data_IF_596941207534
#
_entry.id   IF_596941207534
#
_cell.length_a   1.000
_cell.length_b   1.000
_cell.length_c   1.000
_cell.angle_alpha   90.00
_cell.angle_beta   90.00
_cell.angle_gamma   90.00
#
_symmetry.space_group_name_H-M   'P 1'
#
loop_
_entity.id
_entity.type
_entity.pdbx_description
1 polymer ?
#
# COMPACT_ATOMS: atom_id res chain seq x y z
N UNK A 1 -3.04 25.25 7.17
CA UNK A 1 -2.86 23.80 6.41
C UNK A 1 -4.19 23.04 6.88
N UNK A 2 -4.21 22.48 6.26
CA UNK A 2 -5.14 21.21 6.49
C UNK A 2 -4.59 19.66 6.85
N UNK A 3 -5.47 18.96 8.01
CA UNK A 3 -5.26 17.82 8.21
C UNK A 3 -5.77 16.80 7.57
N UNK A 4 -5.68 15.74 6.99
CA UNK A 4 -6.40 14.39 7.21
C UNK A 4 -5.82 13.27 7.56
N UNK A 5 -6.24 12.19 7.66
CA UNK A 5 -6.13 10.92 8.39
C UNK A 5 -6.17 9.82 6.89
N UNK A 6 -5.20 9.21 6.66
CA UNK A 6 -5.38 8.13 5.89
C UNK A 6 -5.18 6.66 6.67
N UNK A 7 -6.23 5.61 6.71
CA UNK A 7 -6.27 4.74 7.04
C UNK A 7 -6.21 3.28 6.09
N UNK A 8 -4.71 2.41 6.18
CA UNK A 8 -5.17 1.63 5.52
C UNK A 8 -5.15 0.56 6.16
N UNK A 9 -6.25 -0.86 5.80
CA UNK A 9 -6.24 -1.63 7.01
C UNK A 9 -5.95 -3.31 6.73
N UNK A 10 -4.76 -3.22 7.49
CA UNK A 10 -4.24 -4.73 7.36
C UNK A 10 -4.51 -5.85 6.66
N UNK A 11 -5.60 -6.26 7.40
CA UNK A 11 -6.46 -7.95 7.14
C UNK A 11 -6.89 -7.57 5.60
N UNK A 12 -7.42 -6.37 5.78
CA UNK A 12 -7.98 -6.13 3.65
C UNK A 12 -6.46 -6.41 2.99
N UNK A 13 -5.94 -5.82 3.18
CA UNK A 13 -4.55 -5.99 2.70
C UNK A 13 -3.87 -7.67 2.47
N UNK A 14 -3.50 -7.99 3.16
CA UNK A 14 -3.45 -9.42 3.10
C UNK A 14 -4.53 -10.37 2.51
N UNK A 15 -5.46 -10.13 2.54
CA UNK A 15 -7.03 -10.81 2.01
C UNK A 15 -6.70 -10.16 0.34
N UNK A 16 -6.23 -9.38 -0.14
CA UNK A 16 -6.39 -9.01 -1.46
C UNK A 16 -4.74 -9.37 -1.76
N UNK A 17 -3.72 -9.34 -0.77
CA UNK A 17 -2.44 -10.12 -1.35
C UNK A 17 -2.52 -11.92 -1.47
N UNK A 18 -3.43 -12.58 -0.50
CA UNK A 18 -4.02 -13.97 -0.93
C UNK A 18 -4.87 -13.98 -2.13
N UNK A 19 -5.66 -13.03 -2.64
CA UNK A 19 -6.48 -13.15 -3.80
C UNK A 19 -5.76 -13.25 -4.92
N UNK A 20 -4.98 -12.40 -5.31
CA UNK A 20 -4.12 -12.15 -5.98
C UNK A 20 -2.88 -13.00 -6.70
N UNK A 21 -1.98 -13.43 -5.29
CA UNK A 21 -1.07 -15.29 -5.38
C UNK A 21 -2.27 -15.89 -5.30
N UNK A 22 -3.36 -16.75 -4.85
CA UNK A 22 -4.21 -17.45 -5.62
C UNK A 22 -4.53 -17.38 -7.13
N UNK A 23 -4.67 -16.44 -7.91
CA UNK A 23 -5.29 -16.08 -8.93
C UNK A 23 -4.07 -16.29 -10.07
N UNK A 24 -2.72 -15.70 -9.62
CA UNK A 24 -1.76 -16.22 -10.03
C UNK A 24 -1.81 -17.42 -10.19
N UNK A 25 -1.32 -18.20 -8.91
CA UNK A 25 -1.71 -19.73 -9.37
C UNK A 25 -2.33 -20.29 -9.71
N UNK A 26 -3.32 -19.99 -9.35
CA UNK A 26 -4.81 -20.84 -10.61
C UNK A 26 -4.09 -20.89 -11.88
N UNK A 27 -3.46 -19.67 -12.55
CA UNK A 27 -3.25 -19.59 -13.95
C UNK A 27 -2.15 -20.36 -14.29
N UNK A 28 -1.55 -20.72 -13.59
CA UNK A 28 0.24 -21.58 -13.47
C UNK A 28 -0.41 -23.26 -13.43
N UNK A 29 -1.31 -23.60 -13.91
CA UNK A 29 -2.28 -24.77 -13.66
C UNK A 29 -1.71 -25.75 -13.96
N UNK A 30 -0.50 -26.02 -14.62
CA UNK A 30 0.53 -27.23 -14.96
C UNK A 30 1.20 -27.23 -14.03
N UNK A 31 1.15 -26.32 -12.98
CA UNK A 31 2.16 -27.19 -11.79
C UNK A 31 1.71 -26.60 -10.22
N UNK A 32 1.08 -27.54 -9.63
CA UNK A 32 0.42 -27.92 -8.67
C UNK A 32 1.09 -27.38 -7.29
N UNK A 33 2.46 -27.46 -7.34
CA UNK A 33 3.49 -27.08 -6.57
C UNK A 33 3.68 -25.55 -6.38
N UNK A 34 3.29 -24.74 -7.97
CA UNK A 34 3.89 -23.49 -7.71
C UNK A 34 2.02 -22.91 -7.04
N UNK A 35 1.30 -23.31 -7.16
CA UNK A 35 -0.20 -23.14 -6.79
C UNK A 35 -0.08 -23.23 -5.04
N UNK A 36 0.26 -24.15 -4.27
CA UNK A 36 0.58 -24.54 -2.94
C UNK A 36 1.76 -23.81 -2.63
N UNK A 37 2.57 -23.49 -3.06
CA UNK A 37 3.79 -22.12 -2.71
C UNK A 37 3.37 -21.18 -2.60
N UNK A 38 2.37 -20.08 -3.58
CA UNK A 38 1.91 -19.28 -3.64
C UNK A 38 1.10 -19.57 -2.36
N UNK A 39 0.45 -20.21 -1.57
CA UNK A 39 -0.26 -19.54 -0.76
C UNK A 39 0.01 -19.77 0.65
N UNK A 40 -0.56 -19.21 1.41
CA UNK A 40 0.42 -19.17 3.09
C UNK A 40 0.63 -19.92 4.22
N UNK A 41 2.03 -20.09 4.46
CA UNK A 41 2.09 -21.00 5.54
C UNK A 41 2.26 -20.06 6.68
N UNK A 42 2.28 -20.64 7.76
CA UNK A 42 2.99 -19.70 9.18
C UNK A 42 4.26 -19.20 8.96
N UNK A 43 5.31 -20.04 8.19
CA UNK A 43 6.37 -19.41 7.89
C UNK A 43 6.01 -17.94 6.94
N UNK A 44 5.74 -18.24 6.00
CA UNK A 44 4.91 -17.35 4.83
C UNK A 44 4.50 -16.08 5.83
N UNK A 45 3.63 -15.91 6.69
CA UNK A 45 3.28 -15.15 7.34
C UNK A 45 3.70 -14.26 7.98
N UNK A 46 5.22 -14.84 8.61
CA UNK A 46 6.34 -13.77 9.50
C UNK A 46 7.20 -13.08 7.74
N UNK A 47 6.72 -13.96 6.92
CA UNK A 47 7.80 -13.06 5.56
C UNK A 47 6.80 -11.70 5.01
N UNK A 48 5.26 -11.96 5.15
CA UNK A 48 4.21 -11.13 4.78
C UNK A 48 4.80 -9.83 6.14
N UNK A 49 4.77 -10.41 7.39
CA UNK A 49 4.62 -9.61 8.38
C UNK A 49 5.94 -8.33 7.96
N UNK A 50 7.13 -8.94 7.84
CA UNK A 50 8.32 -8.21 6.95
C UNK A 50 8.32 -6.95 6.05
N UNK A 51 7.54 -7.68 4.58
CA UNK A 51 7.30 -7.10 3.78
C UNK A 51 6.09 -5.96 4.25
N UNK A 52 5.00 -5.99 4.94
CA UNK A 52 3.90 -5.08 5.34
C UNK A 52 4.51 -3.88 6.15
N UNK A 53 5.87 -4.45 7.49
CA UNK A 53 6.91 -3.53 7.71
C UNK A 53 7.48 -2.47 6.56
N UNK A 54 8.06 -3.42 5.59
CA UNK A 54 8.62 -2.22 4.33
C UNK A 54 7.75 -1.69 3.82
N UNK A 55 6.76 -1.93 3.34
CA UNK A 55 5.69 -1.17 2.92
C UNK A 55 5.32 -0.10 3.48
N UNK A 56 4.89 0.16 4.45
CA UNK A 56 4.96 1.03 5.50
C UNK A 56 5.70 1.78 6.01
N UNK A 57 6.63 1.56 5.74
CA UNK A 57 8.38 2.25 5.90
C UNK A 57 8.43 3.37 4.91
N UNK A 58 8.12 2.31 3.60
CA UNK A 58 8.30 2.89 1.73
C UNK A 58 7.09 4.10 1.91
N UNK A 59 5.87 4.17 2.16
CA UNK A 59 4.87 5.39 2.01
C UNK A 59 5.32 6.01 3.23
N UNK A 60 5.48 6.45 4.67
CA UNK A 60 5.99 7.20 5.34
C UNK A 60 7.49 7.65 4.57
N UNK A 61 8.48 7.07 4.09
CA UNK A 61 9.37 8.24 3.64
C UNK A 61 8.70 8.96 2.52
N UNK A 62 7.82 8.31 1.85
CA UNK A 62 6.96 9.54 0.98
C UNK A 62 6.30 10.48 1.52
N UNK A 63 5.91 10.57 2.27
CA UNK A 63 4.82 11.19 3.41
C UNK A 63 5.57 12.18 4.51
N UNK A 64 6.98 11.88 3.66
CA UNK A 64 7.60 12.66 5.25
C UNK A 64 7.71 14.18 4.88
N UNK A 65 7.46 14.77 3.59
CA UNK A 65 6.71 16.70 3.45
C UNK A 65 5.87 17.05 4.28
N UNK A 66 4.94 16.01 4.39
CA UNK A 66 3.68 16.27 4.66
C UNK A 66 3.36 15.90 6.30
N UNK A 67 4.37 14.67 6.97
CA UNK A 67 3.98 14.13 8.18
C UNK A 67 4.01 14.69 9.47
N UNK A 68 2.64 14.69 10.02
CA UNK A 68 2.20 14.57 11.45
C UNK A 68 2.30 13.37 12.71
N UNK A 69 1.88 12.26 11.97
CA UNK A 69 2.36 11.25 13.23
C UNK A 69 2.06 9.76 11.99
N UNK A 70 2.46 9.09 12.68
CA UNK A 70 2.35 7.77 11.45
C UNK A 70 2.30 6.41 12.93
N UNK A 71 1.16 5.40 12.78
CA UNK A 71 1.70 4.52 13.64
C UNK A 71 2.50 3.38 13.50
N UNK A 72 3.48 3.15 14.65
CA UNK A 72 4.75 2.60 14.69
C UNK A 72 4.52 1.17 14.13
N UNK A 73 5.24 0.63 13.91
CA UNK A 73 5.39 -0.68 12.92
C UNK A 73 6.72 -1.58 13.41
N UNK A 74 6.55 -1.77 14.44
CA UNK A 74 8.16 -2.29 15.24
C UNK A 74 8.03 -3.86 14.78
N UNK A 75 9.54 -4.42 14.01
CA UNK A 75 9.65 -5.48 13.28
C UNK A 75 9.87 -6.27 14.49
N UNK A 76 8.46 -7.37 14.39
CA UNK A 76 8.60 -8.22 15.61
C UNK A 76 8.85 -9.53 15.18
N UNK A 77 9.95 -10.09 15.75
CA UNK A 77 10.61 -11.70 15.39
C UNK A 77 9.15 -12.82 16.19
N UNK A 78 8.26 -13.01 15.06
CA UNK A 78 7.56 -14.67 15.20
C UNK A 78 6.54 -14.04 16.03
N UNK A 79 5.53 -12.62 15.70
CA UNK A 79 4.71 -12.18 16.55
C UNK A 79 4.17 -11.63 15.70
N UNK A 80 2.63 -11.55 15.16
CA UNK A 80 1.84 -10.74 13.94
C UNK A 80 1.42 -9.83 15.11
N UNK A 81 1.22 -8.43 14.70
CA UNK A 81 1.15 -7.13 15.23
C UNK A 81 -0.27 -7.21 14.60
N UNK A 82 -1.58 -6.74 14.93
CA UNK A 82 -2.43 -6.23 14.79
C UNK A 82 -3.12 -4.90 14.35
N UNK A 83 -1.74 -4.21 13.48
CA UNK A 83 -1.96 -2.89 13.67
C UNK A 83 -2.07 -2.49 12.26
N UNK A 84 -3.12 -1.60 11.96
CA UNK A 84 -3.40 -1.02 10.99
C UNK A 84 -1.90 0.21 10.32
N UNK A 85 -2.26 0.29 9.24
CA UNK A 85 -0.85 1.60 8.97
C UNK A 85 -2.37 2.97 9.35
N UNK A 86 -1.93 3.55 9.59
CA UNK A 86 -2.06 5.08 9.85
C UNK A 86 -1.68 6.01 9.98
N UNK A 87 -1.88 7.16 8.72
CA UNK A 87 -0.92 8.30 8.85
C UNK A 87 -1.64 9.59 8.99
N UNK A 88 -1.22 10.67 9.90
CA UNK A 88 -1.89 11.92 9.57
C UNK A 88 -1.07 12.93 9.38
N UNK A 89 -1.32 13.80 7.78
CA UNK A 89 -0.83 14.63 7.08
C UNK A 89 -1.58 15.88 7.00
N UNK A 90 -0.56 17.06 6.89
CA UNK A 90 -0.50 18.45 7.20
C UNK A 90 -0.62 18.70 5.50
N UNK A 91 -1.48 19.35 5.03
CA UNK A 91 -1.17 19.34 3.55
C UNK A 91 -1.72 20.72 3.54
N UNK A 92 -1.97 21.58 1.72
CA UNK A 92 -2.13 22.98 1.73
C UNK A 92 -3.68 23.07 1.93
N UNK A 93 -4.03 24.25 2.57
CA UNK A 93 -5.77 24.60 2.62
C UNK A 93 -6.18 25.15 1.57
N UNK A 94 -5.35 24.75 0.21
CA UNK A 94 -5.96 24.49 -1.09
C UNK A 94 -6.33 22.96 -1.62
N UNK A 95 -5.58 22.23 -1.04
CA UNK A 95 -6.08 20.61 -1.29
C UNK A 95 -7.39 20.32 -1.13
N UNK A 96 -7.88 19.49 -2.06
CA UNK A 96 -9.14 19.19 -2.57
C UNK A 96 -9.46 18.06 -1.62
N UNK A 97 -10.25 18.03 -0.51
CA UNK A 97 -10.95 16.62 0.54
C UNK A 97 -11.48 15.62 -0.30
N UNK A 98 -11.84 16.22 -1.11
CA UNK A 98 -12.63 15.29 -2.26
C UNK A 98 -11.73 13.71 -2.69
N UNK A 99 -10.63 14.76 -2.72
CA UNK A 99 -9.56 13.36 -3.02
C UNK A 99 -9.16 12.64 -1.85
N UNK A 100 -9.25 12.70 -0.66
CA UNK A 100 -9.00 11.70 -0.03
C UNK A 100 -9.27 9.97 0.10
N UNK A 101 -10.53 9.59 -0.39
CA UNK A 101 -10.80 8.05 -0.45
C UNK A 101 -10.13 8.01 -1.63
N UNK A 102 -9.75 8.78 -3.16
CA UNK A 102 -9.08 8.45 -4.09
C UNK A 102 -7.55 8.04 -3.16
N UNK A 103 -7.20 8.85 -2.41
CA UNK A 103 -5.51 8.55 -2.29
C UNK A 103 -5.64 7.32 -1.70
N UNK A 104 -6.93 7.50 -0.40
CA UNK A 104 -6.40 6.12 0.29
C UNK A 104 -6.56 4.60 -0.61
N UNK A 105 -7.26 4.81 -1.50
CA UNK A 105 -7.47 3.71 -3.06
C UNK A 105 -6.42 3.17 -3.32
N UNK A 106 -5.61 4.35 -4.14
CA UNK A 106 -4.48 4.31 -4.50
C UNK A 106 -3.07 3.70 -3.14
N UNK A 107 -3.33 4.30 -2.14
CA UNK A 107 -2.53 3.87 -1.63
C UNK A 107 -2.67 2.36 -0.98
N UNK A 108 -3.64 1.82 -0.83
CA UNK A 108 -3.94 0.38 -0.26
C UNK A 108 -3.21 -0.31 -1.64
N UNK A 109 -3.96 0.14 -3.19
CA UNK A 109 -2.93 -0.49 -4.20
C UNK A 109 -1.55 -0.69 -4.12
N UNK A 110 -1.11 0.68 -3.80
CA UNK A 110 0.48 0.44 -3.38
C UNK A 110 1.08 -0.85 -2.09
N UNK A 111 -0.06 -0.63 -1.00
CA UNK A 111 0.41 -1.91 -0.29
C UNK A 111 0.47 -3.16 -0.96
N UNK A 112 -0.85 -3.74 -1.76
CA UNK A 112 -0.81 -4.65 -2.13
C UNK A 112 0.16 -5.00 -3.16
N UNK A 113 0.22 -4.47 -4.16
CA UNK A 113 1.44 -4.01 -5.56
C UNK A 113 3.42 -4.80 -4.57
N UNK A 114 3.01 -3.84 -3.56
CA UNK A 114 4.13 -4.38 -3.08
C UNK A 114 4.69 -5.27 -2.27
N UNK A 115 3.53 -6.08 -1.61
CA UNK A 115 3.72 -7.09 -0.93
C UNK A 115 3.48 -7.76 -1.59
N UNK A 116 3.29 -7.69 -3.01
CA UNK A 116 3.08 -9.29 -4.12
C UNK A 116 4.14 -8.90 -4.70
N UNK A 117 5.02 -8.03 -5.02
CA UNK A 117 5.88 -7.79 -5.89
C UNK A 117 7.68 -8.40 -4.94
N UNK A 118 7.30 -8.16 -3.66
CA UNK A 118 8.01 -9.12 -2.45
C UNK A 118 7.98 -9.95 -2.59
N UNK A 119 7.01 -10.91 -2.74
CA UNK A 119 6.13 -12.11 -2.33
C UNK A 119 6.82 -13.00 -3.81
N UNK A 120 6.83 -12.14 -4.87
CA UNK A 120 7.35 -12.93 -6.08
C UNK A 120 8.71 -13.45 -6.15
N UNK A 121 9.46 -12.53 -5.88
CA UNK A 121 10.79 -12.42 -6.19
C UNK A 121 11.34 -13.66 -5.64
N UNK A 122 11.04 -14.47 -4.67
CA UNK A 122 11.34 -15.72 -3.81
C UNK A 122 10.27 -16.80 -4.82
N UNK A 123 9.02 -16.54 -5.44
CA UNK A 123 8.50 -17.37 -5.99
C UNK A 123 8.20 -17.27 -7.55
N UNK A 124 8.19 -16.57 -7.82
CA UNK A 124 7.47 -16.51 -9.38
C UNK A 124 8.42 -14.81 -9.84
N UNK A 125 9.75 -15.08 -10.12
CA UNK A 125 10.39 -13.79 -10.74
C UNK A 125 9.55 -12.38 -11.74
N UNK A 126 9.14 -13.66 -12.65
CA UNK A 126 8.42 -12.72 -13.67
C UNK A 126 7.69 -12.21 -13.51
N UNK A 127 6.75 -12.50 -12.45
CA UNK A 127 5.31 -11.35 -12.04
C UNK A 127 5.66 -10.07 -10.98
N UNK A 128 7.08 -10.53 -10.48
CA UNK A 128 7.50 -9.55 -9.69
C UNK A 128 7.76 -7.89 -10.39
N UNK A 129 8.25 -7.87 -10.97
CA UNK A 129 8.67 -6.47 -11.72
C UNK A 129 7.19 -6.24 -12.26
N UNK A 130 6.72 -6.94 -12.71
CA UNK A 130 5.29 -5.99 -13.16
C UNK A 130 4.63 -5.43 -12.22
N UNK A 131 4.15 -6.09 -10.84
CA UNK A 131 3.64 -5.58 -9.63
C UNK A 131 4.36 -4.58 -8.57
N UNK A 132 5.98 -4.39 -9.44
CA UNK A 132 7.17 -3.61 -8.70
C UNK A 132 7.04 -2.13 -9.19
N UNK A 133 6.19 -2.31 -10.67
CA UNK A 133 5.92 -1.59 -11.36
C UNK A 133 4.42 -0.73 -10.98
N UNK A 134 3.59 -1.25 -10.68
CA UNK A 134 2.17 -1.23 -10.65
C UNK A 134 2.38 -0.26 -8.53
N UNK A 135 3.31 -0.92 -8.05
CA UNK A 135 3.53 0.07 -6.53
C UNK A 135 3.86 1.09 -7.03
N UNK A 136 4.79 1.19 -7.79
CA UNK A 136 5.61 2.52 -7.90
C UNK A 136 4.70 3.65 -8.54
N UNK A 137 3.64 3.16 -9.74
CA UNK A 137 3.08 4.00 -10.28
C UNK A 137 1.43 4.34 -8.78
N UNK A 138 1.52 3.73 -8.20
CA UNK A 138 0.16 3.58 -6.96
C UNK A 138 0.69 4.97 -5.96
N UNK A 139 2.01 4.63 -5.63
CA UNK A 139 2.52 5.59 -4.33
C UNK A 139 2.93 6.51 -5.32
N UNK A 140 3.13 6.87 -7.03
CA UNK A 140 3.20 8.84 -7.38
C UNK A 140 1.93 9.00 -7.33
N UNK A 141 0.64 8.00 -7.77
CA UNK A 141 -0.39 8.97 -7.85
C UNK A 141 -0.32 9.35 -6.70
N UNK A 142 -0.69 8.55 -5.44
CA UNK A 142 -0.82 9.35 -4.13
C UNK A 142 -0.04 10.25 -3.84
N UNK A 143 1.19 10.71 -4.17
CA UNK A 143 2.15 11.91 -3.86
C UNK A 143 1.20 13.18 -4.96
N UNK A 144 1.00 12.25 -6.32
CA UNK A 144 0.53 13.74 -7.17
C UNK A 144 -0.61 14.24 -6.68
N UNK A 145 -1.98 13.64 -6.28
CA UNK A 145 -3.01 13.84 -5.39
C UNK A 145 -2.96 14.44 -4.54
N UNK A 146 -1.66 14.30 -3.21
CA UNK A 146 -1.53 15.23 -2.07
C UNK A 146 -1.24 16.48 -2.39
N UNK A 147 -0.07 16.48 -3.63
CA UNK A 147 0.31 17.86 -3.91
C UNK A 147 -0.85 18.87 -4.54
N UNK A 148 -1.62 18.44 -5.65
CA UNK A 148 -2.91 18.42 -5.78
C UNK A 148 -3.61 20.17 -5.41
N UNK A 149 -4.05 20.94 -5.66
CA UNK A 149 -4.14 22.52 -5.37
C UNK A 149 -5.57 22.79 -6.03
N UNK A 150 -6.80 22.66 -5.12
CA UNK A 150 -7.87 23.09 -6.15
C UNK A 150 -7.89 24.56 -6.82
N UNK A 151 -7.90 25.03 -7.74
CA UNK A 151 -7.76 26.43 -8.06
C UNK A 151 -9.24 26.96 -7.41
N UNK A 152 -8.78 28.64 -7.20
CA UNK A 152 -9.15 29.45 -6.85
C UNK A 152 -10.12 29.78 -7.19
N UNK A 153 -12.05 29.78 -6.56
CA UNK A 153 -12.96 29.96 -7.33
C UNK A 153 -13.15 31.51 -7.55
N UNK A 154 -13.14 32.06 -8.79
CA UNK A 154 -13.14 33.34 -9.17
C UNK A 154 -14.85 34.25 -8.45
N UNK A 155 -13.94 34.98 -7.31
CA UNK A 155 -15.41 35.47 -7.30
C UNK A 155 -15.88 36.80 -8.54
N UNK A 156 -16.89 36.67 -8.93
CA UNK A 156 -17.39 37.86 -9.81
C UNK A 156 -18.22 39.04 -8.97
N UNK A 157 -17.43 39.77 -8.79
CA UNK A 157 -18.15 41.04 -8.17
C UNK A 157 -19.96 41.41 -8.67
N UNK A 158 -20.63 41.22 -7.58
CA UNK A 158 -22.29 41.70 -8.10
C UNK A 158 -22.36 42.76 -8.61
#
# INVERSE_FOLDING_TARGET
>A
MKNIELKINKARVYDEVAKTTSYTGVKMQDDKSAYDRIFTTDADREMLERFWVEACNGATEQFKPFLVSVTEQPMSHGVELEKDYEVKLELSNSFDESLKCSIETSLFSYFVAMIVSKWYKFTNKGESESYGGDAVGAIDDVMKKSYYRKKPTRVVPA
#
